data_IF_489232454845
#
_entry.id   IF_489232454845
#
_cell.length_a   1.000
_cell.length_b   1.000
_cell.length_c   1.000
_cell.angle_alpha   90.00
_cell.angle_beta   90.00
_cell.angle_gamma   90.00
#
_symmetry.space_group_name_H-M   'P 1'
#
loop_
_entity.id
_entity.type
_entity.pdbx_description
1 polymer ?
#
# COMPACT_ATOMS: atom_id res chain seq x y z
N UNK A 1 -41.20 -10.84 -42.74
CA UNK A 1 -40.76 -11.58 -41.93
C UNK A 1 -39.24 -11.27 -41.25
N UNK A 2 -39.31 -10.36 -40.42
CA UNK A 2 -38.21 -9.85 -39.73
C UNK A 2 -37.46 -10.94 -38.33
N UNK A 3 -36.29 -11.65 -38.82
CA UNK A 3 -35.71 -12.54 -37.77
C UNK A 3 -35.51 -11.72 -37.00
N UNK A 4 -35.89 -11.79 -35.90
CA UNK A 4 -35.30 -10.88 -34.24
C UNK A 4 -34.43 -12.43 -33.83
N UNK A 5 -32.80 -12.63 -34.51
CA UNK A 5 -32.00 -13.10 -34.07
C UNK A 5 -31.93 -12.60 -32.39
N UNK A 6 -32.51 -12.92 -31.78
CA UNK A 6 -32.52 -12.75 -30.28
C UNK A 6 -31.01 -13.35 -29.68
N UNK A 7 -29.79 -12.48 -29.65
CA UNK A 7 -28.74 -13.03 -29.25
C UNK A 7 -29.02 -13.19 -27.94
N UNK A 8 -28.70 -14.53 -27.62
CA UNK A 8 -28.82 -14.95 -26.17
C UNK A 8 -27.80 -14.54 -25.32
N UNK A 9 -27.48 -13.45 -24.96
CA UNK A 9 -26.66 -12.92 -23.97
C UNK A 9 -26.50 -14.08 -22.93
N UNK A 10 -25.85 -15.31 -23.23
CA UNK A 10 -25.29 -16.23 -21.56
C UNK A 10 -24.87 -15.22 -20.70
N UNK A 11 -25.46 -14.74 -19.54
CA UNK A 11 -24.76 -13.79 -18.73
C UNK A 11 -24.06 -14.69 -18.04
N UNK A 12 -22.76 -14.61 -18.46
CA UNK A 12 -21.59 -15.07 -17.84
C UNK A 12 -21.49 -14.37 -16.18
N UNK A 13 -21.68 -15.37 -15.36
CA UNK A 13 -21.44 -15.43 -14.06
C UNK A 13 -20.61 -14.11 -13.81
N UNK A 14 -20.60 -13.17 -12.97
CA UNK A 14 -19.41 -12.70 -12.58
C UNK A 14 -17.89 -13.37 -11.95
N UNK A 15 -16.93 -13.72 -12.93
CA UNK A 15 -15.88 -14.31 -12.06
C UNK A 15 -15.18 -12.94 -11.29
N UNK A 16 -14.96 -13.09 -10.65
CA UNK A 16 -13.89 -12.02 -9.90
C UNK A 16 -12.74 -12.29 -9.09
N UNK A 17 -11.71 -12.12 -9.49
CA UNK A 17 -10.16 -12.20 -9.24
C UNK A 17 -9.68 -11.11 -8.22
N UNK A 18 -9.36 -11.32 -7.39
CA UNK A 18 -8.50 -10.26 -5.94
C UNK A 18 -7.02 -10.37 -6.44
N UNK A 19 -6.49 -9.83 -6.94
CA UNK A 19 -4.96 -10.05 -7.18
C UNK A 19 -4.15 -8.78 -6.05
N UNK A 20 -3.37 -9.31 -5.33
CA UNK A 20 -2.66 -8.48 -4.23
C UNK A 20 -1.06 -8.20 -5.01
N UNK A 21 -0.64 -7.09 -5.27
CA UNK A 21 0.55 -7.27 -5.87
C UNK A 21 1.91 -6.43 -4.84
N UNK A 22 3.02 -7.15 -4.47
CA UNK A 22 4.46 -7.33 -3.85
C UNK A 22 5.57 -6.62 -5.31
N UNK A 23 5.26 -5.58 -5.70
CA UNK A 23 6.40 -5.43 -6.71
C UNK A 23 7.85 -5.53 -6.40
N UNK A 24 8.29 -5.07 -5.45
CA UNK A 24 9.78 -5.38 -4.94
C UNK A 24 9.89 -6.89 -4.20
N UNK A 25 9.27 -7.62 -4.60
CA UNK A 25 9.41 -9.11 -3.84
C UNK A 25 9.80 -9.21 -2.58
N UNK A 26 9.35 -8.49 -1.34
CA UNK A 26 9.46 -8.37 -0.45
C UNK A 26 8.98 -10.41 -0.03
N UNK A 27 7.64 -10.36 -0.36
CA UNK A 27 7.05 -11.91 -0.05
C UNK A 27 8.39 -13.14 -0.26
N UNK A 28 9.23 -12.66 -2.14
CA UNK A 28 9.87 -14.15 -1.39
C UNK A 28 11.11 -13.73 -0.94
N UNK A 29 11.63 -12.14 -1.22
CA UNK A 29 12.97 -12.22 -0.41
C UNK A 29 13.18 -12.28 0.80
N UNK A 30 12.13 -11.62 1.79
CA UNK A 30 12.19 -11.59 3.13
C UNK A 30 11.50 -12.73 4.18
N UNK A 31 10.50 -13.43 3.14
CA UNK A 31 9.85 -14.45 3.97
C UNK A 31 10.09 -16.06 3.18
N UNK A 32 10.67 -16.15 2.40
CA UNK A 32 10.85 -17.25 1.10
C UNK A 32 9.90 -17.77 0.91
N UNK A 33 8.41 -16.77 0.35
CA UNK A 33 7.56 -17.80 -0.52
C UNK A 33 7.73 -17.07 -1.72
N UNK A 34 7.12 -18.53 -2.51
CA UNK A 34 6.81 -18.48 -4.20
C UNK A 34 5.51 -17.98 -4.14
N UNK A 35 5.54 -17.00 -5.34
CA UNK A 35 4.62 -16.58 -6.20
C UNK A 35 4.16 -17.14 -7.80
N UNK A 36 3.12 -17.16 -7.69
CA UNK A 36 1.81 -16.82 -7.44
C UNK A 36 1.48 -17.73 -6.35
N UNK A 37 0.91 -17.36 -5.23
CA UNK A 37 0.46 -17.59 -3.87
C UNK A 37 -1.06 -17.60 -4.73
N UNK A 38 -1.67 -18.83 -4.21
CA UNK A 38 -3.37 -18.79 -4.26
C UNK A 38 -3.90 -19.11 -3.37
N UNK A 39 -5.03 -18.79 -3.39
CA UNK A 39 -6.14 -19.03 -2.52
C UNK A 39 -6.27 -18.10 -0.64
N UNK A 40 -7.10 -17.68 0.17
CA UNK A 40 -7.81 -17.44 0.92
C UNK A 40 -6.89 -17.48 2.18
N UNK A 41 -6.22 -18.86 2.51
CA UNK A 41 -5.65 -19.41 3.33
C UNK A 41 -4.48 -19.50 3.54
N UNK A 42 -3.48 -19.39 1.90
CA UNK A 42 -2.49 -19.45 1.63
C UNK A 42 -1.59 -17.69 1.69
N UNK A 43 -2.47 -17.11 1.30
CA UNK A 43 -2.48 -15.70 1.91
C UNK A 43 -1.98 -15.17 3.20
N UNK A 44 -3.04 -15.32 3.94
CA UNK A 44 -2.92 -15.18 5.24
C UNK A 44 -1.96 -15.81 5.56
N UNK A 45 -1.86 -17.36 5.39
CA UNK A 45 -0.18 -17.62 5.80
C UNK A 45 1.12 -16.87 5.71
N UNK A 46 1.26 -16.81 4.01
CA UNK A 46 1.97 -15.46 3.24
C UNK A 46 2.42 -14.63 3.98
N UNK A 47 0.99 -13.77 4.62
CA UNK A 47 1.30 -12.54 5.66
C UNK A 47 1.51 -12.86 6.71
N UNK A 48 1.38 -13.74 7.02
CA UNK A 48 1.98 -14.37 8.92
C UNK A 48 3.53 -14.41 8.16
N UNK A 49 4.00 -15.29 7.35
CA UNK A 49 5.20 -15.70 7.61
C UNK A 49 5.97 -13.98 7.15
N UNK A 50 5.85 -13.21 6.11
CA UNK A 50 6.39 -12.04 6.03
C UNK A 50 6.43 -11.03 7.34
N UNK A 51 4.84 -10.83 8.00
CA UNK A 51 5.26 -9.87 9.27
C UNK A 51 6.19 -10.94 10.67
N UNK A 52 6.13 -12.22 10.43
CA UNK A 52 7.19 -12.37 11.24
C UNK A 52 8.46 -12.34 11.18
N UNK A 53 9.12 -11.83 9.42
CA UNK A 53 10.39 -11.69 9.22
C UNK A 53 10.45 -10.03 9.22
N UNK A 54 9.56 -9.53 8.99
CA UNK A 54 9.76 -7.80 8.88
C UNK A 54 8.64 -7.19 9.31
N UNK A 55 8.32 -6.97 10.44
CA UNK A 55 6.67 -6.88 11.15
C UNK A 55 6.52 -5.15 10.71
N UNK A 56 7.45 -4.68 10.24
CA UNK A 56 6.97 -3.15 9.32
C UNK A 56 6.43 -2.67 7.95
N UNK A 57 6.78 -4.19 7.24
CA UNK A 57 6.39 -4.18 5.69
C UNK A 57 4.74 -3.65 5.42
N UNK A 58 4.78 -2.72 4.47
CA UNK A 58 3.70 -2.69 4.17
C UNK A 58 2.78 -3.41 3.26
N UNK A 59 3.44 -4.72 2.64
CA UNK A 59 2.38 -5.71 1.82
C UNK A 59 1.85 -6.50 2.90
N UNK A 60 2.38 -6.53 3.69
CA UNK A 60 1.22 -7.11 5.06
C UNK A 60 -0.36 -6.89 4.76
N UNK A 61 0.02 -5.26 4.92
CA UNK A 61 -1.29 -4.65 4.68
C UNK A 61 -2.31 -4.62 3.30
N UNK A 62 -1.57 -5.00 2.00
CA UNK A 62 -2.22 -5.11 1.11
C UNK A 62 -2.47 -6.50 1.04
N UNK A 63 -1.79 -7.27 1.44
CA UNK A 63 -2.39 -9.10 1.69
C UNK A 63 -3.54 -9.43 2.51
N UNK A 64 -3.67 -8.27 3.48
CA UNK A 64 -4.76 -8.36 4.45
C UNK A 64 -6.10 -7.95 3.78
N UNK A 65 -5.67 -6.41 3.36
CA UNK A 65 -6.51 -5.94 2.60
C UNK A 65 -7.41 -6.41 1.39
N UNK A 66 -6.37 -7.50 0.48
CA UNK A 66 -7.26 -8.18 -0.50
C UNK A 66 -7.81 -9.80 0.50
N UNK A 67 -7.58 -10.22 1.44
CA UNK A 67 -7.99 -11.21 2.23
C UNK A 67 -9.41 -10.52 2.35
N UNK A 68 -9.62 -9.70 3.35
CA UNK A 68 -10.60 -8.57 3.35
C UNK A 68 -12.22 -8.88 2.32
N UNK A 69 -11.59 -8.00 1.10
CA UNK A 69 -12.20 -7.83 -0.09
C UNK A 69 -12.35 -9.26 -0.47
N UNK A 70 -11.39 -10.20 -0.09
CA UNK A 70 -12.15 -11.53 -0.92
C UNK A 70 -13.22 -12.19 0.51
N UNK A 71 -13.75 -11.94 1.19
CA UNK A 71 -13.83 -11.84 2.53
C UNK A 71 -15.70 -11.24 2.22
N UNK A 72 -15.73 -9.71 2.21
CA UNK A 72 -16.60 -9.41 1.78
C UNK A 72 -17.63 -9.77 0.33
N UNK A 73 -16.54 -9.88 -0.91
CA UNK A 73 -17.50 -10.22 -2.05
C UNK A 73 -17.63 -11.99 -1.92
N UNK A 74 -16.95 -12.69 -1.01
CA UNK A 74 -17.75 -14.09 -0.31
C UNK A 74 -18.99 -14.03 0.04
N UNK A 75 -19.32 -12.71 0.75
CA UNK A 75 -20.10 -13.13 2.11
C UNK A 75 -21.74 -12.58 1.05
N UNK A 76 -21.05 -11.92 0.02
CA UNK A 76 -21.60 -11.25 -1.24
C UNK A 76 -22.76 -12.38 -2.28
N UNK A 77 -22.18 -13.50 -1.99
CA UNK A 77 -21.84 -14.58 -2.56
C UNK A 77 -21.50 -14.71 -4.21
N UNK A 78 -20.39 -13.77 -4.34
CA UNK A 78 -19.73 -13.97 -5.85
C UNK A 78 -18.97 -14.72 -5.69
N UNK A 79 -18.68 -15.31 -6.96
CA UNK A 79 -17.81 -16.36 -7.42
C UNK A 79 -16.68 -15.49 -7.48
N UNK A 80 -15.51 -15.77 -6.16
CA UNK A 80 -14.30 -14.79 -6.09
C UNK A 80 -13.24 -16.01 -5.85
N UNK A 81 -12.29 -15.68 -6.28
CA UNK A 81 -10.80 -15.89 -5.94
C UNK A 81 -9.87 -15.15 -5.83
N UNK A 82 -8.74 -15.44 -4.56
CA UNK A 82 -7.84 -14.54 -4.74
C UNK A 82 -6.18 -15.08 -4.43
N UNK A 83 -5.59 -14.35 -5.56
CA UNK A 83 -3.91 -14.18 -5.65
C UNK A 83 -2.90 -13.19 -5.03
N UNK A 84 -2.15 -13.54 -4.34
CA UNK A 84 -0.72 -13.04 -4.28
C UNK A 84 0.27 -13.07 -5.37
N UNK A 85 0.42 -11.94 -6.15
CA UNK A 85 1.90 -11.94 -6.92
C UNK A 85 2.87 -10.89 -6.69
N UNK A 86 3.88 -11.57 -7.01
CA UNK A 86 5.48 -10.81 -6.68
C UNK A 86 6.46 -10.18 -8.34
N UNK A 87 7.07 -9.32 -8.05
CA UNK A 87 7.83 -9.03 -9.30
C UNK A 87 9.09 -9.32 -8.45
N UNK A 88 10.15 -8.66 -9.12
CA UNK A 88 11.70 -8.93 -8.59
C UNK A 88 12.57 -7.50 -7.58
N UNK A 89 13.24 -7.01 -6.48
CA UNK A 89 13.62 -6.49 -5.97
C UNK A 89 14.01 -5.36 -7.19
N UNK A 90 14.31 -5.51 -8.41
CA UNK A 90 14.52 -4.20 -9.61
C UNK A 90 13.76 -4.42 -9.77
N UNK A 91 12.17 -3.42 -9.67
CA UNK A 91 11.16 -3.09 -9.86
C UNK A 91 11.06 -2.36 -11.80
N UNK A 92 12.03 -1.69 -12.22
CA UNK A 92 11.74 -1.39 -13.12
C UNK A 92 12.82 -2.35 -14.71
N UNK A 93 13.54 -3.36 -13.71
CA UNK A 93 13.34 -4.57 -14.82
C UNK A 93 12.62 -5.27 -15.69
N UNK A 94 13.49 -5.89 -16.67
CA UNK A 94 12.94 -6.54 -17.55
C UNK A 94 12.03 -8.05 -17.21
N UNK A 95 12.90 -8.49 -16.00
CA UNK A 95 13.14 -9.25 -14.91
C UNK A 95 11.90 -9.29 -14.51
N UNK A 96 11.36 -8.19 -13.45
CA UNK A 96 10.18 -8.05 -12.64
C UNK A 96 9.02 -8.16 -14.17
N UNK A 97 9.03 -6.95 -14.82
CA UNK A 97 7.97 -6.97 -16.00
C UNK A 97 7.57 -8.58 -16.60
N UNK A 98 8.29 -9.32 -16.50
CA UNK A 98 8.29 -10.75 -17.27
C UNK A 98 7.84 -11.38 -16.34
N UNK A 99 7.89 -11.76 -14.84
CA UNK A 99 7.88 -12.23 -13.94
C UNK A 99 6.19 -11.85 -13.64
N UNK A 100 6.33 -10.78 -13.30
CA UNK A 100 4.53 -10.23 -13.32
C UNK A 100 3.40 -10.96 -14.57
N UNK A 101 4.20 -10.50 -15.42
CA UNK A 101 3.01 -10.99 -16.99
C UNK A 101 2.74 -12.58 -17.01
N UNK A 102 3.75 -13.40 -16.59
CA UNK A 102 3.90 -14.58 -16.08
C UNK A 102 2.78 -15.16 -14.96
N UNK A 103 2.98 -14.61 -13.94
CA UNK A 103 1.52 -15.13 -13.10
C UNK A 103 0.03 -14.40 -12.99
N UNK A 104 0.13 -13.12 -14.00
CA UNK A 104 -1.01 -12.97 -14.40
C UNK A 104 -1.54 -13.09 -15.84
N UNK A 105 -0.58 -13.81 -16.83
CA UNK A 105 -1.26 -15.12 -17.79
C UNK A 105 -1.74 -16.13 -16.87
N UNK A 106 -0.66 -16.81 -16.14
CA UNK A 106 -1.39 -17.73 -15.11
C UNK A 106 -2.44 -18.07 -14.85
N UNK A 107 -2.93 -16.64 -13.87
CA UNK A 107 -4.30 -16.49 -13.46
C UNK A 107 -5.46 -16.44 -14.21
N UNK A 108 -5.09 -15.15 -15.14
CA UNK A 108 -6.04 -15.20 -16.25
C UNK A 108 -6.61 -16.08 -16.97
N UNK A 109 -5.84 -17.40 -17.03
CA UNK A 109 -6.16 -18.36 -17.70
C UNK A 109 -6.41 -19.56 -17.03
N UNK A 110 -6.19 -19.26 -15.38
CA UNK A 110 -6.73 -20.94 -14.54
C UNK A 110 -8.63 -20.52 -14.11
N UNK A 111 -8.24 -18.84 -14.21
CA UNK A 111 -10.02 -18.22 -13.17
C UNK A 111 -10.82 -18.08 -14.79
N UNK A 112 -10.39 -17.44 -15.67
CA UNK A 112 -10.94 -16.77 -16.51
C UNK A 112 -11.99 -15.74 -16.09
N UNK A 113 -11.51 -14.99 -14.97
CA UNK A 113 -12.43 -13.83 -14.37
C UNK A 113 -12.96 -12.92 -15.14
N UNK A 114 -14.12 -11.86 -14.80
CA UNK A 114 -14.91 -10.62 -15.84
C UNK A 114 -14.60 -9.70 -15.19
N UNK A 115 -13.91 -9.86 -13.96
CA UNK A 115 -13.95 -8.46 -12.99
C UNK A 115 -12.96 -9.09 -12.18
N UNK A 116 -11.37 -8.12 -12.24
CA UNK A 116 -9.90 -8.42 -11.68
C UNK A 116 -10.28 -7.09 -10.56
N UNK A 117 -9.90 -7.31 -9.25
CA UNK A 117 -9.33 -6.45 -8.10
C UNK A 117 -8.62 -5.98 -8.23
N UNK A 118 -7.52 -5.28 -8.58
CA UNK A 118 -6.02 -5.12 -7.85
C UNK A 118 -5.84 -3.91 -6.49
N UNK A 119 -4.95 -4.77 -5.89
CA UNK A 119 -4.84 -4.10 -4.52
C UNK A 119 -3.40 -4.14 -4.37
N UNK A 120 -3.16 -2.72 -3.96
CA UNK A 120 -1.59 -2.82 -3.68
C UNK A 120 -1.53 -0.92 -2.95
N UNK A 121 -0.61 -0.99 -2.33
CA UNK A 121 -0.27 0.29 -1.29
C UNK A 121 0.40 1.38 -1.94
N UNK A 122 1.24 0.54 -3.48
CA UNK A 122 2.04 1.57 -4.18
C UNK A 122 1.60 2.67 -4.75
N UNK A 123 2.51 3.33 -5.87
CA UNK A 123 2.12 4.32 -7.42
C UNK A 123 2.84 2.96 -8.12
N UNK A 124 3.64 2.00 -8.16
CA UNK A 124 4.15 1.68 -8.94
C UNK A 124 3.01 0.18 -10.00
N UNK A 125 2.33 -0.07 -9.12
CA UNK A 125 1.24 -0.49 -10.21
C UNK A 125 0.60 -0.17 -11.56
N UNK A 126 1.49 0.83 -12.06
CA UNK A 126 0.89 1.28 -13.77
C UNK A 126 1.46 0.21 -14.86
N UNK A 127 2.14 -0.61 -14.24
CA UNK A 127 2.86 -1.59 -15.37
C UNK A 127 2.14 -2.80 -15.50
N UNK A 128 1.29 -3.03 -14.52
CA UNK A 128 0.01 -4.29 -14.27
C UNK A 128 -1.13 -3.91 -14.79
N UNK A 129 -1.34 -2.46 -14.55
CA UNK A 129 -2.70 -2.25 -15.19
C UNK A 129 -2.44 -1.57 -16.33
N UNK A 130 -1.73 -1.55 -16.97
CA UNK A 130 -1.53 -1.38 -18.59
C UNK A 130 -1.28 -2.47 -19.25
N UNK A 131 -0.78 -3.84 -18.51
CA UNK A 131 -0.57 -4.87 -18.91
C UNK A 131 -2.65 -5.64 -18.96
N UNK A 132 -3.13 -5.22 -18.37
CA UNK A 132 -4.54 -5.90 -17.89
C UNK A 132 -5.28 -5.06 -19.18
N UNK A 133 -4.92 -3.84 -19.26
CA UNK A 133 -5.90 -3.11 -20.11
C UNK A 133 -6.05 -3.73 -21.54
N UNK A 134 -5.26 -4.28 -21.98
CA UNK A 134 -5.25 -4.63 -23.44
C UNK A 134 -5.82 -6.13 -23.15
N UNK A 135 -6.55 -7.07 -22.24
CA UNK A 135 -7.02 -7.69 -21.93
C UNK A 135 -8.74 -8.18 -21.75
N UNK A 136 -9.27 -9.14 -22.60
CA UNK A 136 -11.36 -8.58 -22.45
C UNK A 136 -11.28 -9.18 -21.01
N UNK A 137 -11.28 -8.27 -19.88
CA UNK A 137 -11.46 -8.19 -18.77
C UNK A 137 -11.58 -7.03 -17.72
N UNK A 138 -12.93 -6.80 -17.17
CA UNK A 138 -13.11 -5.70 -16.67
C UNK A 138 -11.98 -5.29 -14.99
N UNK A 139 -10.77 -4.29 -15.03
CA UNK A 139 -10.27 -3.96 -14.04
C UNK A 139 -10.40 -2.97 -13.47
N UNK A 140 -10.92 -3.49 -12.04
CA UNK A 140 -10.80 -2.18 -10.67
C UNK A 140 -9.67 -2.35 -9.91
N UNK A 141 -8.87 -0.68 -9.70
CA UNK A 141 -8.00 -0.64 -9.17
C UNK A 141 -8.78 -0.36 -7.39
N UNK A 142 -8.59 -1.04 -6.62
CA UNK A 142 -8.26 -0.83 -5.35
C UNK A 142 -7.04 -0.42 -4.16
N UNK A 143 -6.95 0.72 -4.16
CA UNK A 143 -5.55 0.95 -3.09
C UNK A 143 -5.80 0.98 -1.70
N UNK A 144 -5.12 0.42 -1.01
CA UNK A 144 -5.18 -0.07 0.43
C UNK A 144 -4.11 1.08 0.74
N UNK A 145 -5.26 1.97 1.61
CA UNK A 145 -4.67 3.10 2.27
C UNK A 145 -4.39 2.31 3.80
N UNK A 146 -2.80 1.87 3.87
CA UNK A 146 -2.36 1.88 5.27
C UNK A 146 -2.53 2.93 6.26
N UNK A 147 -3.01 2.92 7.08
CA UNK A 147 -3.33 4.16 8.56
C UNK A 147 -2.44 3.57 9.20
N UNK A 148 -0.90 3.97 9.45
CA UNK A 148 -0.20 4.07 9.86
C UNK A 148 -0.38 5.39 11.40
N UNK A 149 -0.91 4.75 12.22
CA UNK A 149 -1.28 5.97 13.15
C UNK A 149 -0.11 6.53 14.07
N UNK A 150 0.69 5.30 14.64
CA UNK A 150 1.63 5.24 15.94
C UNK A 150 2.89 6.18 15.52
N UNK A 151 3.13 6.25 14.26
CA UNK A 151 4.61 7.00 14.22
C UNK A 151 3.74 8.94 14.38
N UNK A 152 2.89 9.03 14.27
CA UNK A 152 2.27 10.18 13.82
C UNK A 152 2.05 10.55 16.12
N UNK A 153 1.41 9.53 16.80
CA UNK A 153 1.67 9.96 18.13
C UNK A 153 2.90 10.37 18.20
N UNK A 154 4.14 9.32 17.86
CA UNK A 154 5.46 9.69 18.39
C UNK A 154 5.79 10.89 18.17
N UNK A 155 5.63 11.31 16.89
CA UNK A 155 6.44 12.75 16.43
C UNK A 155 5.35 13.71 16.88
N UNK A 156 3.97 13.53 17.29
CA UNK A 156 3.38 14.30 17.95
C UNK A 156 3.68 14.80 19.43
N UNK A 157 4.52 13.58 20.03
CA UNK A 157 4.70 13.54 21.46
C UNK A 157 6.27 14.34 21.37
N UNK A 158 7.28 13.65 20.48
CA UNK A 158 8.62 14.54 19.95
C UNK A 158 8.42 16.34 19.99
N UNK A 159 7.68 15.93 18.86
CA UNK A 159 7.57 17.72 18.70
C UNK A 159 6.80 18.86 19.76
N UNK A 160 5.86 18.33 20.67
CA UNK A 160 5.19 18.58 21.81
C UNK A 160 6.59 18.96 22.99
N UNK A 161 7.55 17.84 23.38
CA UNK A 161 8.71 18.05 24.29
C UNK A 161 9.28 18.87 23.75
N UNK A 162 10.14 18.95 22.38
CA UNK A 162 11.02 19.43 21.86
C UNK A 162 10.23 21.30 21.96
N UNK A 163 8.97 21.92 21.50
CA UNK A 163 8.42 22.79 21.96
C UNK A 163 8.45 23.05 23.26
N UNK A 164 7.61 22.45 24.46
CA UNK A 164 7.91 22.57 25.80
C UNK A 164 8.94 23.05 26.00
N UNK A 165 10.60 22.44 25.79
CA UNK A 165 11.97 22.56 25.92
C UNK A 165 12.22 23.80 25.35
N UNK A 166 11.69 23.82 24.52
CA UNK A 166 12.20 25.44 23.55
C UNK A 166 11.52 26.66 24.22
N UNK A 167 10.25 26.53 24.88
CA UNK A 167 9.78 27.27 25.19
C UNK A 167 9.84 27.45 26.96
N UNK A 168 10.61 26.76 27.52
CA UNK A 168 10.63 26.99 29.11
C UNK A 168 11.41 26.93 29.42
N UNK A 169 12.84 26.81 28.58
CA UNK A 169 14.05 26.37 28.76
C UNK A 169 15.29 27.72 28.26
N UNK A 170 14.81 27.61 26.67
CA UNK A 170 15.74 28.33 26.05
C UNK A 170 15.29 29.96 25.49
N UNK A 171 14.01 29.76 25.48
CA UNK A 171 13.66 31.44 25.57
C UNK A 171 13.51 32.35 26.75
N UNK A 172 13.24 31.92 27.89
CA UNK A 172 13.49 33.08 29.06
C UNK A 172 15.40 33.08 29.11
N UNK A 173 16.15 32.68 28.69
CA UNK A 173 17.44 32.50 28.76
C UNK A 173 17.96 33.61 28.02
N UNK A 174 17.36 33.38 26.32
CA UNK A 174 17.41 34.26 25.40
C UNK A 174 16.88 35.99 25.94
N UNK A 175 15.57 35.78 26.37
CA UNK A 175 15.08 37.32 27.01
C UNK A 175 15.75 37.93 28.13
N UNK A 176 16.15 37.02 28.87
CA UNK A 176 16.53 37.65 30.50
C UNK A 176 17.94 38.30 29.62
N UNK A 177 19.12 37.87 29.03
CA UNK A 177 19.71 38.04 27.99
C UNK A 177 19.95 39.74 27.49
N UNK A 178 19.19 39.27 26.70
CA UNK A 178 18.47 40.47 25.86
C UNK A 178 17.76 41.59 26.58
N UNK A 179 17.23 41.26 27.86
CA UNK A 179 17.01 42.26 28.67
C UNK A 179 18.21 42.68 29.61
N UNK A 180 18.35 42.13 29.95
CA UNK A 180 20.07 42.62 30.61
C UNK A 180 20.47 43.67 30.04
N UNK A 181 21.02 42.54 28.37
CA UNK A 181 21.56 43.90 27.62
C UNK A 181 21.23 45.42 27.43
N UNK A 182 19.64 45.13 27.50
CA UNK A 182 19.07 46.60 27.46
C UNK A 182 19.51 47.40 28.43
N UNK A 183 19.04 46.92 29.49
CA UNK A 183 19.28 47.59 30.96
C UNK A 183 20.75 48.11 31.23
N UNK A 184 21.60 47.06 30.73
CA UNK A 184 22.56 47.45 30.79
C UNK A 184 22.95 49.07 29.82
N UNK A 185 22.70 49.15 28.43
CA UNK A 185 22.44 49.73 27.62
C UNK A 185 22.25 51.61 27.80
N UNK A 186 20.47 51.34 28.82
CA UNK A 186 19.98 52.69 29.06
C UNK A 186 20.64 53.08 30.48
N UNK A 187 22.05 52.18 31.11
CA UNK A 187 22.34 52.74 32.32
C UNK A 187 23.83 53.48 31.85
N UNK A 188 24.24 53.25 30.45
CA UNK A 188 25.26 53.45 30.17
C UNK A 188 25.09 54.89 28.95
N UNK A 189 24.20 54.84 28.74
CA UNK A 189 23.40 55.68 27.59
C UNK A 189 23.46 57.25 28.08
N UNK A 190 23.56 57.25 28.84
CA UNK A 190 23.70 58.54 30.09
C UNK A 190 25.16 58.79 30.36
N UNK A 191 25.97 58.16 30.23
CA UNK A 191 27.07 57.77 30.78
C UNK A 191 28.21 58.56 29.27
N UNK A 192 27.65 58.45 28.45
CA UNK A 192 27.96 59.50 27.30
C UNK A 192 29.68 58.78 26.34
N UNK A 193 29.29 58.43 25.33
CA UNK A 193 30.57 58.37 24.79
C UNK A 193 30.01 59.69 23.30
#
# INVERSE_FOLDING_TARGET
>A
MSNNSSVNTVKREDRYLVIVVDMDDDVGRKANIKTPVIGRSNCINAAVKLGLADPGDTDINSILGGVKLYDDLKREEYEVELALISGNKDVESKECAKKIKEQLDFLLYLYEPTFVYFVSDGKEDELVLKYLEGKDVFVWKKRVVVKQSEYLESTYYLIQEFLKKTMSQYLPFIFTSIGFAMVIYAIFADLGW
#
